data_IF_597081229035
#
_entry.id   IF_597081229035
#
_cell.length_a   1.000
_cell.length_b   1.000
_cell.length_c   1.000
_cell.angle_alpha   90.00
_cell.angle_beta   90.00
_cell.angle_gamma   90.00
#
_symmetry.space_group_name_H-M   'P 1'
#
loop_
_entity.id
_entity.type
_entity.pdbx_description
1 polymer ?
#
# COMPACT_ATOMS: atom_id res chain seq x y z
N UNK A 1 -9.22 -16.91 9.61
CA UNK A 1 -9.20 -15.46 10.03
C UNK A 1 -10.93 -15.72 8.71
N UNK A 2 -11.73 -15.38 8.94
CA UNK A 2 -13.18 -14.93 8.16
C UNK A 2 -12.92 -14.22 7.81
N UNK A 3 -13.78 -14.23 6.80
CA UNK A 3 -14.07 -12.88 5.56
C UNK A 3 -14.48 -11.52 5.91
N UNK A 4 -15.63 -11.53 7.19
CA UNK A 4 -15.95 -10.21 8.01
C UNK A 4 -14.26 -9.74 8.57
N UNK A 5 -13.92 -10.63 8.87
CA UNK A 5 -12.64 -10.02 9.34
C UNK A 5 -11.58 -9.64 8.60
N UNK A 6 -11.21 -10.23 7.41
CA UNK A 6 -10.19 -9.76 6.17
C UNK A 6 -10.95 -8.41 5.72
N UNK A 7 -11.89 -8.13 5.68
CA UNK A 7 -12.29 -6.59 4.73
C UNK A 7 -12.15 -5.98 5.94
N UNK A 8 -12.79 -6.20 7.34
CA UNK A 8 -12.43 -5.23 8.54
C UNK A 8 -10.98 -4.62 8.31
N UNK A 9 -9.83 -5.71 8.07
CA UNK A 9 -8.74 -5.54 7.93
C UNK A 9 -8.09 -4.54 6.85
N UNK A 10 -8.46 -5.16 6.16
CA UNK A 10 -8.48 -4.53 4.53
C UNK A 10 -8.62 -2.87 4.53
N UNK A 11 -10.27 -2.36 5.40
CA UNK A 11 -10.44 -0.72 5.72
C UNK A 11 -9.81 -0.30 6.20
N UNK A 12 -9.17 -1.07 7.45
CA UNK A 12 -8.27 -0.27 8.41
C UNK A 12 -7.29 -0.20 8.10
N UNK A 13 -6.55 -1.11 6.37
CA UNK A 13 -5.42 -0.75 6.34
C UNK A 13 -5.74 0.78 5.14
N UNK A 14 -6.81 0.39 4.24
CA UNK A 14 -6.81 1.47 3.49
C UNK A 14 -7.22 2.80 4.48
N UNK A 15 -7.65 2.87 5.60
CA UNK A 15 -7.63 4.19 6.13
C UNK A 15 -6.12 4.34 7.01
N UNK A 16 -4.94 3.84 6.82
CA UNK A 16 -3.91 4.24 7.20
C UNK A 16 -4.35 3.67 8.77
N UNK A 17 -4.80 3.01 9.60
CA UNK A 17 -4.88 3.16 10.91
C UNK A 17 -3.77 1.99 11.38
N UNK A 18 -3.61 0.53 10.12
CA UNK A 18 -2.80 0.21 10.41
C UNK A 18 -1.66 -0.12 9.75
N UNK A 19 -0.41 -0.91 9.88
CA UNK A 19 0.25 -0.83 8.43
C UNK A 19 0.39 -2.66 7.91
N UNK A 20 0.98 -2.92 7.26
CA UNK A 20 1.52 -3.90 6.35
C UNK A 20 1.88 -4.71 7.59
N UNK A 21 2.51 -4.60 8.60
CA UNK A 21 3.60 -5.75 9.21
C UNK A 21 2.42 -6.06 9.99
N UNK A 22 1.49 -5.10 10.59
CA UNK A 22 0.26 -5.38 11.29
C UNK A 22 -1.05 -6.59 10.60
N UNK A 23 -1.13 -6.00 9.38
CA UNK A 23 -2.02 -7.61 8.76
C UNK A 23 -1.38 -8.45 8.60
N UNK A 24 0.06 -8.50 8.44
CA UNK A 24 0.62 -9.70 8.01
C UNK A 24 0.71 -10.60 9.50
N UNK A 25 0.80 -10.20 10.87
CA UNK A 25 0.57 -10.39 11.40
C UNK A 25 -0.94 -11.09 12.39
N UNK A 26 -1.94 -10.63 11.49
CA UNK A 26 -3.30 -11.10 11.35
C UNK A 26 -3.74 -12.11 10.83
N UNK A 27 -2.68 -12.83 9.38
CA UNK A 27 -2.76 -13.81 8.54
C UNK A 27 -3.05 -13.16 7.42
N UNK A 28 -2.41 -12.59 6.73
CA UNK A 28 -2.20 -11.69 5.36
C UNK A 28 -0.65 -12.32 5.33
N UNK A 29 -0.82 -13.53 4.80
CA UNK A 29 0.77 -14.17 4.05
C UNK A 29 1.79 -13.19 3.15
N UNK A 30 0.90 -12.58 2.43
CA UNK A 30 1.34 -12.34 1.34
C UNK A 30 0.68 -10.34 0.87
N UNK A 31 1.46 -9.82 0.65
CA UNK A 31 0.97 -7.98 0.26
C UNK A 31 0.23 -8.37 -0.82
N UNK A 32 0.38 -9.00 -2.07
CA UNK A 32 -0.51 -9.43 -3.63
C UNK A 32 -2.44 -9.74 -2.95
N UNK A 33 -2.29 -10.51 -1.84
CA UNK A 33 -3.49 -10.60 -1.20
C UNK A 33 -4.37 -9.36 -0.36
N UNK A 34 -3.39 -8.58 0.05
CA UNK A 34 -4.01 -7.59 0.54
C UNK A 34 -4.42 -6.54 -0.55
N UNK A 35 -3.54 -6.44 -1.78
CA UNK A 35 -4.26 -5.76 -3.25
C UNK A 35 -5.80 -6.07 -3.57
N UNK A 36 -5.31 -7.55 -3.23
CA UNK A 36 -6.80 -8.12 -4.28
C UNK A 36 -7.66 -7.82 -3.20
N UNK A 37 -7.97 -7.98 -2.05
CA UNK A 37 -8.86 -7.70 -0.83
C UNK A 37 -9.11 -6.09 -1.19
N UNK A 38 -8.37 -5.15 -1.12
CA UNK A 38 -8.69 -3.98 -1.71
C UNK A 38 -9.49 -3.52 -2.81
N UNK A 39 -9.12 -4.38 -4.06
CA UNK A 39 -9.11 -4.36 -5.26
C UNK A 39 -10.85 -4.75 -4.85
N UNK A 40 -11.19 -5.72 -4.19
CA UNK A 40 -12.31 -6.27 -4.02
C UNK A 40 -13.84 -5.42 -3.65
N UNK A 41 -12.74 -4.43 -2.98
CA UNK A 41 -13.66 -3.58 -2.01
C UNK A 41 -13.77 -1.77 -2.63
N UNK A 42 -12.90 -1.83 -3.45
CA UNK A 42 -12.97 -0.43 -4.84
C UNK A 42 -12.14 0.61 -3.39
N UNK A 43 -10.96 0.21 -2.59
CA UNK A 43 -10.12 0.80 -1.95
C UNK A 43 -8.85 1.06 -2.55
N UNK A 44 -8.19 1.78 -2.16
CA UNK A 44 -6.79 2.53 -2.54
C UNK A 44 -6.02 1.84 -1.18
N UNK A 45 -4.35 1.34 -1.25
CA UNK A 45 -3.69 1.08 -0.42
C UNK A 45 -3.41 2.85 -0.01
N UNK A 46 -3.13 2.78 1.81
CA UNK A 46 -2.71 3.82 1.86
C UNK A 46 -1.68 4.54 1.05
N UNK A 47 -1.56 5.69 0.78
CA UNK A 47 -0.56 6.84 0.38
C UNK A 47 0.11 7.11 1.35
N UNK A 48 0.97 6.69 2.51
CA UNK A 48 1.67 7.18 3.18
C UNK A 48 2.32 8.82 2.90
N UNK A 49 2.27 9.51 3.90
CA UNK A 49 2.47 10.96 3.41
C UNK A 49 3.69 11.26 3.87
N UNK A 50 4.47 12.36 2.58
CA UNK A 50 5.31 12.70 2.11
C UNK A 50 6.13 13.65 3.23
N UNK A 51 6.41 12.67 4.87
CA UNK A 51 6.61 13.52 5.76
C UNK A 51 7.48 12.41 6.47
N UNK A 52 8.51 13.46 7.20
CA UNK A 52 9.67 12.71 8.14
C UNK A 52 10.77 12.53 7.40
N UNK A 53 11.94 11.65 8.04
CA UNK A 53 13.30 11.43 7.87
C UNK A 53 13.45 11.02 6.25
N UNK A 54 12.87 10.40 5.61
CA UNK A 54 12.80 9.75 4.63
C UNK A 54 12.27 10.59 3.26
N UNK A 55 11.84 11.79 3.36
CA UNK A 55 10.92 12.40 2.23
C UNK A 55 11.62 12.62 1.20
N UNK A 56 13.49 13.28 1.78
CA UNK A 56 14.51 13.76 0.01
C UNK A 56 14.75 12.19 -0.27
N UNK A 57 14.71 11.32 0.36
CA UNK A 57 14.88 9.61 -0.70
C UNK A 57 13.63 9.11 -1.45
N UNK A 58 12.57 9.46 -0.49
CA UNK A 58 11.08 9.06 -1.50
C UNK A 58 10.79 9.89 -2.66
N UNK A 59 11.38 11.31 -2.39
CA UNK A 59 11.85 12.24 -3.82
C UNK A 59 12.50 11.86 -4.70
N UNK A 60 13.54 11.71 -4.43
CA UNK A 60 14.75 11.10 -5.49
C UNK A 60 13.98 9.60 -6.01
N UNK A 61 13.81 8.97 -5.75
CA UNK A 61 12.91 7.64 -5.98
C UNK A 61 12.19 7.77 -6.55
N UNK A 62 10.80 8.75 -6.44
CA UNK A 62 9.55 9.10 -7.74
C UNK A 62 10.39 9.92 -8.57
N UNK A 63 11.58 10.91 -8.84
CA UNK A 63 11.80 11.38 -9.98
C UNK A 63 12.72 10.41 -10.87
N UNK A 64 13.20 9.45 -10.49
CA UNK A 64 14.21 8.64 -11.21
C UNK A 64 13.03 7.78 -11.90
N UNK A 65 11.83 7.38 -10.85
CA UNK A 65 10.88 6.53 -11.62
C UNK A 65 9.91 7.36 -12.81
N UNK A 66 9.86 8.19 -12.46
CA UNK A 66 8.84 9.65 -13.29
C UNK A 66 10.07 9.59 -14.60
N UNK A 67 11.32 9.89 -14.43
CA UNK A 67 12.44 9.64 -15.70
C UNK A 67 11.93 8.41 -16.64
N UNK A 68 12.04 7.39 -15.67
CA UNK A 68 12.14 5.99 -16.37
C UNK A 68 10.77 5.82 -17.28
N UNK A 69 9.73 5.87 -17.09
CA UNK A 69 8.44 5.81 -17.30
C UNK A 69 8.27 7.14 -18.59
N UNK A 70 8.99 8.32 -18.62
CA UNK A 70 9.17 8.87 -19.63
C UNK A 70 10.10 8.22 -21.01
N UNK A 71 10.81 8.01 -20.52
CA UNK A 71 12.03 7.01 -21.82
C UNK A 71 11.67 5.84 -22.01
N UNK A 72 10.31 5.42 -21.62
CA UNK A 72 9.95 3.96 -21.73
C UNK A 72 8.74 4.45 -22.70
N UNK A 73 7.88 5.84 -22.63
CA UNK A 73 6.85 6.03 -23.20
C UNK A 73 7.42 6.36 -24.87
N UNK A 74 6.63 4.86 -25.87
CA UNK A 74 7.06 5.53 -27.05
C UNK A 74 6.28 6.79 -27.73
#
# INVERSE_FOLDING_TARGET
MTENEREKLARRYAAGEITWSTLRRRGFDNYVDVLAELGKLGLRPPVAPMEGPNVAARQRGRALLRQALKDAKP
#
